data_IF_907685608521
#
_entry.id   IF_907685608521
#
_cell.length_a   1.000
_cell.length_b   1.000
_cell.length_c   1.000
_cell.angle_alpha   90.00
_cell.angle_beta   90.00
_cell.angle_gamma   90.00
#
_symmetry.space_group_name_H-M   'P 1'
#
loop_
_entity.id
_entity.type
_entity.pdbx_description
1 polymer ?
#
# COMPACT_ATOMS: atom_id res chain seq x y z
N UNK A 1 2.30 -8.70 2.60
CA UNK A 1 2.20 -7.53 3.39
C UNK A 1 1.71 -7.12 4.89
N UNK A 2 2.26 -6.32 5.80
CA UNK A 2 1.21 -5.81 6.82
C UNK A 2 1.43 -4.38 6.98
N UNK A 3 0.72 -3.67 7.24
CA UNK A 3 0.79 -2.52 7.73
C UNK A 3 0.75 -1.94 8.96
N UNK A 4 1.50 -0.97 9.54
CA UNK A 4 1.59 -0.56 10.66
C UNK A 4 0.36 -0.21 11.56
N UNK A 5 0.02 -0.93 12.75
CA UNK A 5 -1.80 -0.99 13.63
C UNK A 5 -1.46 0.60 14.12
N UNK A 6 -1.01 1.41 14.09
CA UNK A 6 -1.14 2.80 14.26
C UNK A 6 -1.30 3.78 13.65
N UNK A 7 -1.36 3.41 11.99
CA UNK A 7 -1.03 4.90 11.07
C UNK A 7 -3.38 5.18 11.63
N UNK A 8 -3.67 6.41 11.08
CA UNK A 8 -4.24 7.29 10.65
C UNK A 8 -4.77 7.25 9.48
N UNK A 9 -5.53 6.09 8.78
CA UNK A 9 -5.65 5.83 7.40
C UNK A 9 -7.08 6.68 6.95
N UNK A 10 -7.30 7.83 6.06
CA UNK A 10 -8.42 7.96 5.59
C UNK A 10 -9.09 7.48 4.09
N UNK A 11 -10.34 7.64 3.74
CA UNK A 11 -10.63 6.86 2.98
C UNK A 11 -10.35 7.68 1.70
N UNK A 12 -9.65 8.38 1.92
CA UNK A 12 -9.35 9.56 0.61
C UNK A 12 -7.81 9.40 0.51
N UNK A 13 -7.35 8.61 1.35
CA UNK A 13 -5.77 8.74 0.74
C UNK A 13 -4.94 9.25 1.65
N UNK A 14 -5.14 9.77 2.55
CA UNK A 14 -4.26 10.69 3.51
C UNK A 14 -4.09 9.92 5.01
N UNK A 15 -2.62 9.49 4.84
CA UNK A 15 -2.03 8.32 6.05
C UNK A 15 -1.64 9.62 6.73
N UNK A 16 -1.59 9.40 7.63
CA UNK A 16 -0.89 10.04 9.14
C UNK A 16 0.37 8.96 9.89
N UNK A 17 1.26 8.79 10.73
CA UNK A 17 1.86 8.18 11.61
C UNK A 17 1.58 9.45 12.84
N UNK A 18 0.92 9.05 13.93
CA UNK A 18 1.21 9.79 15.22
C UNK A 18 2.34 9.47 16.08
N UNK A 19 3.34 8.41 15.00
CA UNK A 19 4.27 8.72 16.16
C UNK A 19 5.67 9.85 15.63
N UNK A 20 5.76 9.79 14.53
CA UNK A 20 6.42 10.57 13.87
C UNK A 20 6.37 11.71 13.37
N UNK A 21 4.88 12.22 13.33
CA UNK A 21 4.22 13.50 13.26
C UNK A 21 4.28 13.39 11.52
N UNK A 22 4.65 12.51 10.61
CA UNK A 22 4.09 12.63 9.26
C UNK A 22 3.33 12.15 8.71
N UNK A 23 2.77 13.18 7.79
CA UNK A 23 1.48 13.32 6.87
C UNK A 23 2.08 12.46 5.62
N UNK A 24 1.47 11.63 4.66
CA UNK A 24 1.31 11.63 3.54
C UNK A 24 0.25 11.88 2.96
N UNK A 25 -0.01 11.89 1.41
CA UNK A 25 -0.83 11.44 0.45
C UNK A 25 -0.80 10.81 -0.56
N UNK A 26 -2.05 9.84 -0.72
CA UNK A 26 -2.31 9.27 -2.11
C UNK A 26 -2.77 9.28 -2.76
N UNK A 27 -2.69 9.07 -4.23
CA UNK A 27 -3.63 8.85 -5.28
C UNK A 27 -4.50 7.97 -4.77
N UNK A 28 -5.59 8.03 -6.13
CA UNK A 28 -6.59 7.41 -5.61
C UNK A 28 -6.56 5.76 -5.65
N UNK A 29 -5.56 5.24 -6.39
CA UNK A 29 -4.76 3.84 -6.63
C UNK A 29 -4.21 3.52 -5.81
N UNK A 30 -3.29 4.31 -5.26
CA UNK A 30 -2.63 3.51 -3.88
C UNK A 30 -3.12 3.44 -2.64
N UNK A 31 -4.20 4.67 -2.94
CA UNK A 31 -5.42 4.48 -1.56
C UNK A 31 -6.30 3.21 -1.87
N UNK A 32 -6.46 2.97 -3.10
CA UNK A 32 -7.60 1.23 -3.52
C UNK A 32 -6.40 0.13 -2.91
N UNK A 33 -5.11 -0.08 -3.11
CA UNK A 33 -4.18 -0.82 -2.74
C UNK A 33 -3.91 -0.79 -1.25
N UNK A 34 -3.91 0.11 -1.00
CA UNK A 34 -3.32 0.19 1.15
C UNK A 34 -4.50 -0.40 1.86
N UNK A 35 -5.71 -0.02 1.29
CA UNK A 35 -6.84 -0.68 1.84
C UNK A 35 -7.17 -1.93 1.66
N UNK A 36 -6.90 -2.25 0.10
CA UNK A 36 -6.32 -3.86 -0.12
C UNK A 36 -5.77 -4.63 1.18
N UNK A 37 -4.37 -4.45 0.86
CA UNK A 37 -3.57 -4.29 2.28
C UNK A 37 -3.89 -4.42 3.60
N UNK A 38 -4.56 -2.98 3.69
CA UNK A 38 -4.93 -3.40 5.11
C UNK A 38 -6.61 -4.82 5.20
N UNK A 39 -7.01 -4.68 4.13
CA UNK A 39 -7.92 -6.29 4.51
C UNK A 39 -7.30 -7.45 4.70
N UNK A 40 -6.04 -7.43 4.13
CA UNK A 40 -4.97 -8.39 4.76
C UNK A 40 -5.22 -9.32 3.08
N UNK A 41 -6.06 -8.60 2.22
CA UNK A 41 -5.23 -9.17 0.54
C UNK A 41 -3.70 -9.55 0.15
N UNK A 42 -3.69 -10.64 -0.57
CA UNK A 42 -2.63 -10.67 -0.97
C UNK A 42 -1.81 -10.41 -1.98
N UNK A 43 -0.75 -10.08 -2.53
CA UNK A 43 -0.78 -9.89 -4.05
C UNK A 43 -1.02 -10.07 -4.93
N UNK A 44 -1.37 -11.37 -5.39
CA UNK A 44 -2.06 -12.24 -6.26
C UNK A 44 -3.17 -11.64 -5.60
N UNK A 45 -3.82 -11.57 -4.96
CA UNK A 45 -5.72 -11.11 -5.07
C UNK A 45 -5.63 -9.27 -5.50
N UNK A 46 -4.58 -8.45 -5.07
CA UNK A 46 -4.41 -7.53 -5.79
C UNK A 46 -4.29 -7.22 -7.17
N UNK A 47 -3.13 -7.89 -7.70
CA UNK A 47 -3.00 -8.04 -8.85
C UNK A 47 -3.88 -8.35 -10.07
N UNK A 48 -4.86 -9.72 -9.27
CA UNK A 48 -5.77 -10.13 -10.19
C UNK A 48 -7.29 -8.84 -10.33
N UNK A 49 -7.21 -8.41 -9.74
CA UNK A 49 -7.78 -7.47 -8.82
C UNK A 49 -7.76 -5.83 -9.99
N UNK A 50 -6.91 -5.61 -9.74
CA UNK A 50 -6.18 -4.47 -10.65
C UNK A 50 -6.36 -5.04 -12.51
N UNK A 51 -5.96 -5.69 -12.65
CA UNK A 51 -5.97 -6.68 -14.15
C UNK A 51 -6.94 -6.84 -14.83
N UNK A 52 -8.14 -7.24 -13.64
CA UNK A 52 -9.70 -6.99 -13.65
C UNK A 52 -10.56 -5.85 -14.20
N UNK A 53 -10.11 -4.74 -13.52
CA UNK A 53 -10.32 -3.77 -13.26
C UNK A 53 -10.24 -2.58 -14.16
N UNK A 54 -8.84 -2.57 -14.71
CA UNK A 54 -8.30 -1.57 -15.26
C UNK A 54 -7.67 -2.05 -16.65
N UNK A 55 -6.97 -1.15 -17.48
CA UNK A 55 -6.55 -1.41 -18.79
C UNK A 55 -5.48 -1.29 -18.78
N UNK A 56 -4.32 -2.23 -17.69
CA UNK A 56 -3.34 -2.20 -17.83
C UNK A 56 -2.67 -3.91 -18.13
N UNK A 57 -0.88 -3.73 -18.08
CA UNK A 57 -0.54 -5.40 -18.27
C UNK A 57 -0.33 -5.64 -17.17
N UNK A 58 0.35 -6.62 -17.04
CA UNK A 58 0.51 -7.52 -16.12
C UNK A 58 2.35 -6.85 -15.28
N UNK A 59 2.74 -7.13 -16.30
CA UNK A 59 4.18 -6.59 -16.32
C UNK A 59 4.21 -5.04 -15.71
N UNK A 60 3.39 -3.96 -16.68
CA UNK A 60 3.52 -2.45 -15.91
C UNK A 60 2.65 -2.50 -14.60
N UNK A 61 1.65 -3.35 -14.26
CA UNK A 61 1.06 -3.26 -12.93
C UNK A 61 2.12 -4.09 -11.90
N UNK A 62 2.87 -5.01 -11.83
CA UNK A 62 3.76 -5.54 -11.08
C UNK A 62 4.95 -4.67 -11.18
N UNK A 63 5.57 -4.02 -11.91
CA UNK A 63 6.54 -2.79 -11.26
C UNK A 63 5.77 -2.13 -10.52
N UNK A 64 5.08 -1.12 -11.17
CA UNK A 64 4.31 -0.03 -10.63
C UNK A 64 3.94 -0.57 -9.12
N UNK A 65 3.18 -1.92 -8.50
CA UNK A 65 3.71 -2.23 -7.36
C UNK A 65 4.22 -2.36 -6.64
N UNK A 66 5.15 -3.09 -7.24
CA UNK A 66 6.62 -3.48 -5.96
C UNK A 66 7.37 -1.99 -5.71
N UNK A 67 6.84 -1.11 -7.11
CA UNK A 67 7.71 0.35 -6.21
C UNK A 67 6.81 0.93 -5.52
N UNK A 68 5.63 0.94 -5.15
CA UNK A 68 4.70 1.51 -4.23
C UNK A 68 4.71 0.92 -3.04
N UNK A 69 5.07 -0.54 -3.07
CA UNK A 69 5.58 -1.44 -1.74
C UNK A 69 6.53 -0.83 -1.47
N UNK A 70 7.48 -0.56 -2.11
CA UNK A 70 8.89 -0.10 -1.39
C UNK A 70 8.72 1.37 -0.96
N UNK A 71 8.62 2.08 -1.34
CA UNK A 71 7.79 3.46 -0.95
C UNK A 71 7.38 3.07 0.35
N UNK A 72 6.15 2.33 0.74
CA UNK A 72 5.83 1.79 1.71
C UNK A 72 6.70 2.05 2.80
N UNK A 73 7.35 0.74 2.65
CA UNK A 73 8.94 0.43 3.37
C UNK A 73 9.91 1.14 3.80
N UNK A 74 9.92 2.25 2.49
CA UNK A 74 11.03 3.00 2.90
C UNK A 74 10.35 4.75 4.14
N UNK A 75 9.33 4.61 3.56
CA UNK A 75 8.50 5.51 4.61
C UNK A 75 8.16 4.80 6.17
N UNK A 76 8.54 3.72 6.18
CA UNK A 76 7.92 3.01 7.55
C UNK A 76 6.67 2.81 7.65
N UNK A 77 6.04 2.75 6.69
CA UNK A 77 4.19 2.65 6.97
C UNK A 77 4.01 1.54 6.78
N UNK A 78 4.71 0.22 6.75
CA UNK A 78 4.91 -0.67 6.68
C UNK A 78 5.37 -1.58 8.14
N UNK A 79 4.92 -2.68 8.63
CA UNK A 79 5.65 -3.56 9.53
C UNK A 79 7.37 -4.06 8.62
N UNK A 80 8.04 -3.47 9.60
CA UNK A 80 9.53 -4.06 9.04
C UNK A 80 9.21 -5.46 9.77
N UNK A 81 10.13 -6.31 9.47
CA UNK A 81 10.54 -7.85 9.74
C UNK A 81 11.33 -7.45 10.69
N UNK A 82 11.03 -7.09 11.86
CA UNK A 82 11.80 -7.45 13.07
C UNK A 82 12.63 -8.62 12.65
N UNK A 83 13.82 -8.90 12.70
CA UNK A 83 14.77 -9.61 12.05
C UNK A 83 15.02 -10.00 13.95
N UNK A 84 14.63 -10.27 14.74
CA UNK A 84 15.26 -11.39 15.83
C UNK A 84 16.56 -11.92 15.20
#
# INVERSE_FOLDING_TARGET
MKLKKKLAISDTGFVFDPHSGESFSLNETGTEILNMLKEGKSQEEIMTHFLENYEVDNDTFERAYMDFIAMLKFYNISEENEKD
#
